data_IF_657322639070
#
_entry.id   IF_657322639070
#
_cell.length_a   1.000
_cell.length_b   1.000
_cell.length_c   1.000
_cell.angle_alpha   90.00
_cell.angle_beta   90.00
_cell.angle_gamma   90.00
#
_symmetry.space_group_name_H-M   'P 1'
#
loop_
_entity.id
_entity.type
_entity.pdbx_description
1 polymer ?
#
# COMPACT_ATOMS: atom_id res chain seq x y z
N UNK A 1 -28.14 -33.81 -24.49
CA UNK A 1 -27.55 -34.00 -25.57
C UNK A 1 -26.37 -33.49 -25.28
N UNK A 2 -25.29 -34.62 -25.29
CA UNK A 2 -23.75 -34.23 -24.74
C UNK A 2 -22.95 -34.75 -26.53
N UNK A 3 -21.88 -33.24 -26.46
CA UNK A 3 -21.43 -33.53 -28.08
C UNK A 3 -19.92 -33.61 -27.63
N UNK A 4 -18.85 -34.42 -27.79
CA UNK A 4 -17.72 -34.76 -27.10
C UNK A 4 -17.32 -34.67 -29.16
N UNK A 5 -15.83 -33.83 -28.84
CA UNK A 5 -15.43 -33.41 -30.14
C UNK A 5 -13.77 -33.89 -29.35
N UNK A 6 -13.61 -35.21 -29.84
CA UNK A 6 -11.83 -35.53 -30.08
C UNK A 6 -10.70 -34.83 -30.84
N UNK A 7 -10.04 -34.74 -30.78
CA UNK A 7 -9.15 -33.89 -31.37
C UNK A 7 -7.90 -34.08 -31.79
N UNK A 8 -7.16 -35.29 -32.38
CA UNK A 8 -5.94 -35.71 -33.10
C UNK A 8 -4.51 -35.09 -32.70
N UNK A 9 -3.37 -35.78 -32.21
CA UNK A 9 -2.43 -35.92 -32.05
C UNK A 9 -1.37 -35.65 -33.54
N UNK A 10 -0.86 -35.15 -33.62
CA UNK A 10 0.18 -34.99 -34.67
C UNK A 10 1.42 -35.12 -34.13
N UNK A 11 2.32 -35.83 -34.10
CA UNK A 11 3.53 -36.52 -33.96
C UNK A 11 4.57 -35.94 -34.92
N UNK A 12 5.03 -34.77 -35.26
CA UNK A 12 6.30 -34.61 -35.90
C UNK A 12 7.87 -34.93 -35.30
N UNK A 13 8.28 -36.20 -36.03
CA UNK A 13 9.59 -36.44 -35.94
C UNK A 13 10.29 -35.39 -36.84
N UNK A 14 11.85 -34.79 -36.14
CA UNK A 14 12.66 -34.41 -36.77
C UNK A 14 14.43 -34.91 -36.68
N UNK A 15 14.97 -35.68 -37.29
CA UNK A 15 16.37 -35.99 -37.47
C UNK A 15 16.97 -35.07 -37.16
N UNK A 16 18.49 -35.44 -36.51
CA UNK A 16 19.61 -34.33 -36.33
C UNK A 16 20.43 -34.82 -36.82
N UNK A 17 20.79 -34.31 -37.85
CA UNK A 17 22.37 -34.48 -38.45
C UNK A 17 23.52 -33.93 -37.21
N UNK A 18 24.21 -34.85 -36.70
CA UNK A 18 25.51 -34.36 -36.44
C UNK A 18 26.88 -33.59 -37.14
N UNK A 19 26.73 -32.18 -36.89
CA UNK A 19 28.18 -31.89 -37.52
C UNK A 19 29.37 -31.37 -36.61
N UNK A 20 30.42 -32.03 -36.58
CA UNK A 20 31.58 -32.06 -35.88
C UNK A 20 32.24 -30.57 -36.53
N UNK A 21 32.86 -29.48 -35.80
CA UNK A 21 33.79 -28.62 -35.98
C UNK A 21 34.57 -28.13 -34.99
N UNK A 22 36.01 -28.45 -35.25
CA UNK A 22 37.15 -27.55 -34.71
C UNK A 22 36.80 -26.49 -33.82
N UNK A 23 37.74 -26.58 -32.57
CA UNK A 23 38.11 -25.97 -31.59
C UNK A 23 39.29 -24.96 -32.23
N UNK A 24 38.80 -23.73 -31.75
CA UNK A 24 39.50 -22.35 -31.94
C UNK A 24 40.19 -21.83 -30.44
N UNK A 25 41.15 -21.97 -30.30
CA UNK A 25 41.83 -21.53 -28.85
C UNK A 25 42.17 -19.83 -29.08
N UNK A 26 41.01 -19.25 -28.48
CA UNK A 26 40.99 -17.50 -28.18
C UNK A 26 41.39 -17.19 -27.19
N UNK A 27 42.17 -16.25 -26.61
CA UNK A 27 42.18 -15.80 -25.30
C UNK A 27 41.37 -15.70 -24.18
N UNK A 28 40.94 -16.26 -23.18
CA UNK A 28 39.90 -16.09 -22.34
C UNK A 28 39.91 -14.69 -22.02
N UNK A 29 38.28 -14.34 -22.30
CA UNK A 29 37.88 -12.49 -22.31
C UNK A 29 37.34 -13.07 -20.81
N UNK A 30 38.14 -12.63 -19.72
CA UNK A 30 37.16 -12.32 -18.38
C UNK A 30 36.02 -11.62 -18.53
N UNK A 31 35.58 -12.26 -18.01
CA UNK A 31 33.93 -11.49 -18.09
C UNK A 31 33.71 -10.54 -17.43
N UNK A 32 33.18 -9.10 -17.64
CA UNK A 32 33.09 -8.11 -17.37
C UNK A 32 32.39 -8.52 -16.93
N UNK A 33 32.05 -7.40 -15.09
CA UNK A 33 30.52 -7.61 -14.54
C UNK A 33 29.41 -7.09 -14.96
N UNK A 34 28.47 -7.51 -15.18
CA UNK A 34 27.30 -7.45 -15.56
C UNK A 34 26.79 -6.13 -14.32
N UNK A 35 26.72 -5.08 -15.30
CA UNK A 35 26.18 -3.95 -13.80
C UNK A 35 24.66 -4.66 -13.54
N UNK A 36 24.91 -5.09 -12.52
CA UNK A 36 23.73 -5.46 -11.24
C UNK A 36 22.83 -4.06 -11.22
N UNK A 37 22.01 -4.33 -12.32
CA UNK A 37 20.77 -3.06 -11.94
C UNK A 37 19.84 -3.82 -10.93
N UNK A 38 20.13 -3.48 -9.67
CA UNK A 38 20.00 -3.62 -8.42
C UNK A 38 18.79 -2.32 -8.65
N UNK A 39 17.04 -3.04 -9.75
CA UNK A 39 16.10 -2.25 -9.08
C UNK A 39 15.75 -2.65 -7.90
N UNK A 40 15.69 -2.03 -6.95
CA UNK A 40 15.11 -1.72 -6.07
C UNK A 40 13.72 -1.49 -5.81
N UNK A 41 13.03 -2.54 -6.33
CA UNK A 41 11.76 -2.72 -6.38
C UNK A 41 11.08 -1.93 -5.34
N UNK A 42 11.03 -0.95 -5.59
CA UNK A 42 10.16 0.19 -4.10
C UNK A 42 8.92 -0.45 -3.85
N UNK A 43 8.85 -0.65 -2.86
CA UNK A 43 7.68 -0.95 -2.32
C UNK A 43 6.73 -0.07 -2.57
N UNK A 44 5.13 -0.76 -2.41
CA UNK A 44 4.28 0.74 -2.61
C UNK A 44 4.57 1.86 -1.13
N UNK A 45 4.29 2.71 -1.09
CA UNK A 45 4.63 3.63 -0.22
C UNK A 45 3.46 3.63 0.86
N UNK A 46 3.53 3.68 2.42
CA UNK A 46 2.57 3.06 3.46
C UNK A 46 2.80 4.09 4.53
N UNK A 47 1.48 3.76 5.57
CA UNK A 47 1.59 4.69 6.80
C UNK A 47 3.07 4.94 7.55
N UNK A 48 3.68 3.19 7.63
CA UNK A 48 4.60 3.53 8.69
C UNK A 48 5.97 4.23 7.68
N UNK A 49 5.73 4.68 6.53
CA UNK A 49 6.61 6.03 6.21
C UNK A 49 6.54 7.46 6.37
N UNK A 50 5.81 7.10 6.94
CA UNK A 50 5.90 9.18 7.53
C UNK A 50 5.30 10.09 6.71
N UNK A 51 3.50 9.41 6.41
CA UNK A 51 2.58 10.33 5.18
C UNK A 51 2.65 11.56 5.86
N UNK A 52 2.36 11.98 7.19
CA UNK A 52 1.44 12.83 8.14
C UNK A 52 2.55 14.17 8.79
N UNK A 53 1.82 14.99 9.04
CA UNK A 53 3.01 15.80 9.95
C UNK A 53 2.14 15.72 11.33
N UNK A 54 2.80 16.07 12.68
CA UNK A 54 2.44 16.21 13.79
C UNK A 54 1.30 17.08 13.96
N UNK A 55 1.22 18.18 13.33
CA UNK A 55 0.65 19.49 13.33
C UNK A 55 -0.59 19.16 13.11
N UNK A 56 -0.49 18.78 11.73
CA UNK A 56 -1.75 17.77 10.51
C UNK A 56 -2.68 16.88 11.90
N UNK A 57 -1.85 15.99 12.67
CA UNK A 57 -2.72 15.30 13.50
C UNK A 57 -3.11 15.86 14.95
N UNK A 58 -2.32 16.98 15.11
CA UNK A 58 -3.07 17.61 16.37
C UNK A 58 -4.06 18.58 16.04
N UNK A 59 -4.47 19.28 15.00
CA UNK A 59 -5.57 19.43 14.54
C UNK A 59 -6.62 18.52 14.32
N UNK A 60 -6.11 17.40 13.72
CA UNK A 60 -7.58 16.12 14.14
C UNK A 60 -7.66 15.84 15.38
N UNK A 61 -6.65 16.02 16.40
CA UNK A 61 -6.69 15.46 17.46
C UNK A 61 -7.76 16.68 18.53
N UNK A 62 -7.73 17.79 17.63
CA UNK A 62 -8.66 18.82 18.47
C UNK A 62 -9.67 18.90 18.07
N UNK A 63 -10.11 18.13 16.63
CA UNK A 63 -11.42 18.04 16.23
C UNK A 63 -11.84 16.97 16.88
N UNK A 64 -11.08 15.34 16.75
CA UNK A 64 -11.85 14.30 17.28
C UNK A 64 -12.16 14.66 18.92
N UNK A 65 -11.72 15.36 19.64
CA UNK A 65 -11.91 16.21 21.13
C UNK A 65 -13.47 16.79 20.87
N UNK A 66 -13.83 17.71 19.83
CA UNK A 66 -14.93 18.22 19.98
C UNK A 66 -15.56 17.71 18.87
N UNK A 67 -15.95 16.69 18.39
CA UNK A 67 -16.69 16.53 17.27
C UNK A 67 -16.78 15.23 17.67
N UNK A 68 -15.90 14.27 18.13
CA UNK A 68 -16.25 12.60 17.78
C UNK A 68 -16.37 12.21 18.58
N UNK A 69 -15.11 12.11 20.20
CA UNK A 69 -15.53 11.75 21.43
C UNK A 69 -16.73 11.63 22.34
N UNK A 70 -17.64 12.48 21.78
CA UNK A 70 -19.36 12.24 22.35
C UNK A 70 -19.51 10.66 22.32
N UNK A 71 -19.57 10.62 20.86
CA UNK A 71 -19.60 8.55 20.82
C UNK A 71 -18.70 7.60 20.46
N UNK A 72 -17.30 8.44 20.27
CA UNK A 72 -16.38 7.47 20.01
C UNK A 72 -15.22 7.45 21.32
N UNK A 73 -14.92 6.64 21.53
CA UNK A 73 -13.07 6.31 22.22
C UNK A 73 -11.99 6.54 21.56
N UNK A 74 -11.35 7.07 21.63
CA UNK A 74 -9.86 6.88 21.07
C UNK A 74 -9.27 5.85 21.11
N UNK A 75 -9.47 4.75 22.50
CA UNK A 75 -9.07 3.39 22.27
C UNK A 75 -9.49 2.28 20.88
N UNK A 76 -10.97 2.40 20.71
CA UNK A 76 -11.94 1.79 19.42
C UNK A 76 -10.70 1.91 18.80
N UNK A 77 -9.89 3.14 18.17
CA UNK A 77 -9.44 3.23 17.32
C UNK A 77 -7.77 2.52 16.81
N UNK A 78 -7.57 1.85 18.25
CA UNK A 78 -6.30 1.23 18.29
C UNK A 78 -6.27 -0.63 18.36
N UNK A 79 -7.67 -0.81 18.80
CA UNK A 79 -8.02 -2.30 19.04
C UNK A 79 -7.45 -2.95 18.03
N UNK A 80 -7.17 -4.12 18.25
CA UNK A 80 -6.79 -5.05 17.25
C UNK A 80 -7.59 -5.36 16.29
N UNK A 81 -9.11 -5.75 16.79
CA UNK A 81 -10.34 -5.68 15.70
C UNK A 81 -10.36 -4.88 14.34
N UNK A 82 -9.76 -3.29 14.83
CA UNK A 82 -9.81 -1.90 14.28
C UNK A 82 -8.36 -2.34 13.30
N UNK A 83 -7.43 -2.26 13.54
CA UNK A 83 -6.26 -2.46 13.27
C UNK A 83 -6.37 -3.93 12.44
N UNK A 84 -6.59 -4.60 12.48
CA UNK A 84 -6.65 -6.18 11.51
C UNK A 84 -7.85 -6.08 10.34
N UNK A 85 -8.78 -5.19 10.87
CA UNK A 85 -10.12 -4.66 9.57
C UNK A 85 -9.11 -3.75 8.22
N UNK A 86 -7.75 -2.88 8.58
CA UNK A 86 -7.44 -2.11 7.70
C UNK A 86 -6.47 -1.77 7.67
N UNK A 87 -5.42 -3.10 8.05
CA UNK A 87 -4.14 -3.87 7.71
C UNK A 87 -4.40 -3.71 5.83
N UNK A 88 -3.33 -3.66 5.24
CA UNK A 88 -3.49 -3.70 3.75
C UNK A 88 -4.37 -2.86 3.17
N UNK A 89 -5.17 -2.26 3.69
CA UNK A 89 -6.40 -1.17 2.91
C UNK A 89 -5.53 -0.16 2.20
N UNK A 90 -6.03 0.75 1.22
CA UNK A 90 -5.55 2.06 0.65
C UNK A 90 -5.96 3.02 2.27
N UNK A 91 -5.35 3.61 2.12
CA UNK A 91 -5.69 5.20 2.71
C UNK A 91 -7.12 6.07 2.59
N UNK A 92 -7.31 5.87 1.67
CA UNK A 92 -8.64 6.27 1.03
C UNK A 92 -9.53 5.51 1.49
N UNK A 93 -9.36 4.17 1.60
CA UNK A 93 -10.58 3.44 1.56
C UNK A 93 -10.86 3.71 3.52
N UNK A 94 -9.94 4.04 4.54
CA UNK A 94 -10.62 4.68 5.71
C UNK A 94 -10.99 5.83 5.66
N UNK A 95 -10.55 6.77 4.93
CA UNK A 95 -10.71 8.19 5.08
C UNK A 95 -12.33 8.49 4.53
N UNK A 96 -12.65 7.62 3.13
CA UNK A 96 -14.10 6.95 2.79
C UNK A 96 -14.67 6.74 3.92
N UNK A 97 -14.57 5.86 4.80
CA UNK A 97 -15.29 5.42 6.02
C UNK A 97 -15.61 5.83 6.91
N UNK A 98 -14.53 7.57 7.21
CA UNK A 98 -14.69 7.90 7.99
C UNK A 98 -15.71 9.16 7.71
N UNK A 99 -15.28 9.60 6.57
CA UNK A 99 -16.04 11.00 5.42
C UNK A 99 -17.58 10.16 5.83
N UNK A 100 -17.85 9.29 5.47
CA UNK A 100 -19.29 8.63 4.79
C UNK A 100 -20.10 8.55 6.45
N UNK A 101 -19.38 8.21 7.35
CA UNK A 101 -20.14 7.43 8.27
C UNK A 101 -19.73 8.24 10.01
N UNK A 102 -19.44 9.34 9.58
CA UNK A 102 -18.88 10.06 10.60
C UNK A 102 -18.94 11.35 10.72
N UNK A 103 -19.59 12.42 11.62
CA UNK A 103 -19.86 11.94 12.40
C UNK A 103 -21.58 10.99 12.69
N UNK A 104 -21.97 10.38 13.45
CA UNK A 104 -23.11 9.06 13.32
C UNK A 104 -24.60 9.69 12.97
N UNK A 105 -24.51 11.47 13.55
CA UNK A 105 -25.85 11.74 13.95
C UNK A 105 -25.86 13.07 12.31
N UNK A 106 -24.50 13.31 11.84
CA UNK A 106 -24.33 13.85 10.14
C UNK A 106 -23.56 13.69 9.70
N UNK A 107 -23.45 12.31 8.90
CA UNK A 107 -22.35 11.90 7.74
C UNK A 107 -21.89 12.95 6.56
N UNK A 108 -21.45 12.59 6.15
CA UNK A 108 -20.51 13.93 5.33
C UNK A 108 -20.68 15.38 5.80
N UNK A 109 -20.43 15.75 6.59
CA UNK A 109 -20.48 16.68 7.70
C UNK A 109 -18.97 17.44 7.47
N UNK A 110 -18.60 16.42 7.76
CA UNK A 110 -16.56 16.96 7.50
C UNK A 110 -15.92 17.32 6.38
N UNK A 111 -15.00 18.39 6.07
CA UNK A 111 -14.30 18.85 4.91
C UNK A 111 -13.36 17.93 5.00
N UNK A 112 -12.81 17.64 3.65
CA UNK A 112 -11.88 17.01 3.00
C UNK A 112 -10.92 16.95 4.42
N UNK A 113 -10.24 18.13 4.69
CA UNK A 113 -8.90 18.46 5.77
C UNK A 113 -9.38 17.78 6.81
N UNK A 114 -10.57 18.37 7.40
CA UNK A 114 -11.44 17.55 8.59
C UNK A 114 -11.20 16.14 8.81
N UNK A 115 -11.75 15.62 7.92
CA UNK A 115 -11.36 14.03 7.65
C UNK A 115 -9.91 14.02 7.59
N UNK A 116 -9.57 14.32 6.75
CA UNK A 116 -7.65 13.97 6.82
C UNK A 116 -7.23 14.73 7.56
N UNK A 117 -6.79 15.28 8.52
CA UNK A 117 -6.68 15.74 10.23
C UNK A 117 -7.06 14.42 10.96
N UNK A 118 -8.74 14.43 11.02
CA UNK A 118 -8.83 13.19 12.24
C UNK A 118 -8.01 11.57 12.06
N UNK A 119 -8.25 11.56 10.47
CA UNK A 119 -7.40 10.85 9.93
C UNK A 119 -6.04 10.57 10.62
N UNK A 120 -5.23 11.17 10.38
CA UNK A 120 -3.77 11.53 10.63
C UNK A 120 -3.03 11.01 12.66
N UNK A 121 -4.60 11.50 13.31
CA UNK A 121 -4.89 11.76 14.53
C UNK A 121 -4.82 10.07 15.01
N UNK A 122 -5.82 9.58 13.79
CA UNK A 122 -5.86 8.08 14.44
C UNK A 122 -4.36 7.38 13.91
N UNK A 123 -3.60 7.88 13.10
CA UNK A 123 -2.46 7.30 12.56
C UNK A 123 -1.43 7.52 13.85
N UNK A 124 -1.65 9.17 14.23
CA UNK A 124 -0.39 9.25 15.58
C UNK A 124 -1.26 8.27 16.84
N UNK A 125 -2.05 7.97 17.03
CA UNK A 125 -2.98 6.93 18.22
C UNK A 125 -2.14 5.63 18.06
N UNK A 126 -2.29 4.82 17.07
CA UNK A 126 -1.68 3.78 16.71
C UNK A 126 -0.30 4.06 16.57
N UNK A 127 0.63 4.55 16.90
CA UNK A 127 2.09 5.36 17.21
C UNK A 127 3.03 5.10 16.05
N UNK A 128 2.06 5.76 14.47
CA UNK A 128 2.66 5.67 13.21
C UNK A 128 3.76 6.61 13.15
N UNK A 129 4.84 7.10 12.74
CA UNK A 129 6.17 7.93 12.56
C UNK A 129 4.94 9.01 11.54
N UNK A 130 5.55 10.25 12.30
CA UNK A 130 5.18 11.20 11.27
C UNK A 130 6.61 11.50 10.32
N UNK A 131 6.30 12.23 9.28
CA UNK A 131 7.05 13.01 8.21
C UNK A 131 7.19 14.51 8.26
N UNK A 132 7.65 15.14 7.45
CA UNK A 132 7.63 16.30 7.14
C UNK A 132 6.86 17.00 6.08
N UNK A 133 5.87 15.88 5.64
CA UNK A 133 4.69 16.60 4.75
C UNK A 133 3.63 16.26 5.11
N UNK A 134 1.98 17.47 5.05
CA UNK A 134 1.37 16.95 5.19
C UNK A 134 0.78 15.84 4.00
N UNK A 135 -0.52 15.17 4.76
CA UNK A 135 -1.07 13.83 4.07
C UNK A 135 -2.18 15.09 3.07
N UNK A 136 -2.10 14.57 2.12
CA UNK A 136 -3.02 15.15 0.68
C UNK A 136 -4.18 15.21 1.14
N UNK A 137 -5.20 15.42 0.58
CA UNK A 137 -6.93 15.45 0.22
C UNK A 137 -7.45 15.09 -0.52
N UNK A 138 -6.81 15.38 -1.50
CA UNK A 138 -7.49 14.92 -2.72
C UNK A 138 -7.18 13.14 -2.81
N UNK A 139 -8.34 12.40 -3.61
CA UNK A 139 -8.34 11.09 -3.72
C UNK A 139 -7.31 10.50 -4.07
N UNK A 140 -7.13 10.58 -4.92
CA UNK A 140 -5.76 10.57 -5.71
C UNK A 140 -4.52 9.57 -5.41
N UNK A 141 -3.96 10.82 -4.63
CA UNK A 141 -2.62 10.91 -3.33
C UNK A 141 -2.88 10.65 -2.22
N UNK A 142 -4.35 10.07 -1.58
CA UNK A 142 -4.30 9.36 -0.33
C UNK A 142 -4.36 7.83 -0.70
N UNK A 143 -5.28 7.75 -1.91
CA UNK A 143 -5.04 6.18 -2.70
C UNK A 143 -3.84 5.63 -2.76
N UNK A 144 -2.86 5.93 -3.15
CA UNK A 144 -1.37 5.97 -3.38
C UNK A 144 -0.62 5.03 -1.79
N UNK A 145 -1.28 5.04 -1.01
CA UNK A 145 -0.94 5.11 0.15
C UNK A 145 -1.33 3.48 1.07
N UNK A 146 -0.58 2.72 1.35
CA UNK A 146 -1.27 1.53 2.36
C UNK A 146 -1.19 1.55 3.23
N UNK A 147 -1.90 0.86 4.21
CA UNK A 147 -2.48 1.53 5.67
C UNK A 147 -1.32 -0.22 6.37
N UNK A 148 -0.03 0.29 6.96
CA UNK A 148 0.56 -0.76 7.72
C UNK A 148 0.66 -0.35 8.99
N UNK A 149 0.27 -1.10 10.16
CA UNK A 149 0.35 -0.45 11.22
C UNK A 149 1.68 -0.68 12.25
N UNK A 150 2.55 -1.48 11.81
CA UNK A 150 3.76 -1.60 12.03
C UNK A 150 4.76 -0.97 10.91
N UNK A 151 5.34 0.24 12.25
CA UNK A 151 6.61 1.18 11.19
C UNK A 151 7.93 0.15 11.06
N UNK A 152 7.83 0.17 9.64
CA UNK A 152 9.13 -0.78 9.01
C UNK A 152 10.27 -0.75 9.73
N UNK A 153 11.20 -1.54 10.59
CA UNK A 153 12.26 -1.51 11.09
C UNK A 153 13.03 -1.13 9.93
N UNK A 154 14.00 -0.35 10.39
CA UNK A 154 15.53 0.08 9.08
C UNK A 154 16.18 -1.56 9.31
#
# INVERSE_FOLDING_TARGET
>A
MVRILRSTTTIFALTFLAACSASSSGPAATPEPLPEDTETESADPTTADGIFTLAQADRGEALFRSTCSECQDSADWTETGFRGRWEDQSVYQLWYYVNERMPYDNPWSLSRQETTDVLTYIFKLNELPAGEDELATDDDSIDDYWIAWNPRLP
#
